data_IF_225499449000
#
_entry.id   IF_225499449000
#
_cell.length_a   1.000
_cell.length_b   1.000
_cell.length_c   1.000
_cell.angle_alpha   90.00
_cell.angle_beta   90.00
_cell.angle_gamma   90.00
#
_symmetry.space_group_name_H-M   'P 1'
#
loop_
_entity.id
_entity.type
_entity.pdbx_description
1 polymer ?
#
# COMPACT_ATOMS: atom_id res chain seq x y z
N UNK A 1 7.04 18.72 -2.00
CA UNK A 1 6.51 18.54 -3.46
C UNK A 1 6.85 16.98 -4.07
N UNK A 2 8.13 16.55 -3.86
CA UNK A 2 8.83 14.95 -4.93
C UNK A 2 7.82 14.53 -4.07
N UNK A 3 7.30 13.95 -3.28
CA UNK A 3 6.61 12.66 -2.65
C UNK A 3 5.35 12.36 -3.77
N UNK A 4 4.64 13.60 -3.90
CA UNK A 4 3.64 13.45 -4.42
C UNK A 4 3.54 12.61 -6.58
N UNK A 5 4.66 13.33 -6.60
CA UNK A 5 5.03 12.67 -8.09
C UNK A 5 5.50 11.34 -7.93
N UNK A 6 6.10 10.78 -6.84
CA UNK A 6 5.96 9.44 -6.87
C UNK A 6 4.99 8.64 -6.47
N UNK A 7 3.89 9.42 -5.80
CA UNK A 7 2.30 8.48 -5.70
C UNK A 7 1.54 8.96 -7.35
N UNK A 8 1.84 9.75 -8.47
CA UNK A 8 1.58 9.58 -9.64
C UNK A 8 1.83 8.48 -10.47
N UNK A 9 3.27 8.66 -10.28
CA UNK A 9 4.40 7.81 -11.03
C UNK A 9 3.68 6.16 -10.98
N UNK A 10 3.56 6.17 -9.23
CA UNK A 10 2.47 4.63 -8.81
C UNK A 10 1.39 4.31 -8.91
N UNK A 11 0.37 4.98 -9.16
CA UNK A 11 -0.61 5.28 -9.01
C UNK A 11 -1.37 5.27 -10.68
N UNK A 12 -0.51 5.37 -11.54
CA UNK A 12 -1.06 5.61 -13.03
C UNK A 12 -0.07 4.38 -13.71
N UNK A 13 -0.57 3.94 -14.75
CA UNK A 13 -0.26 2.52 -15.21
C UNK A 13 0.23 3.73 -16.54
N UNK A 14 1.07 3.04 -17.43
CA UNK A 14 2.34 3.48 -18.35
C UNK A 14 2.41 4.58 -18.58
N UNK A 15 2.52 5.49 -17.48
CA UNK A 15 2.97 7.08 -17.62
C UNK A 15 4.67 6.87 -17.09
N UNK A 16 5.24 7.92 -17.56
CA UNK A 16 6.70 8.22 -17.11
C UNK A 16 6.77 9.34 -16.36
N UNK A 17 7.12 9.84 -15.09
CA UNK A 17 7.22 10.99 -14.49
C UNK A 17 8.50 11.62 -14.31
N UNK A 18 8.49 12.99 -15.14
CA UNK A 18 10.32 13.59 -14.51
C UNK A 18 10.38 15.07 -14.38
N UNK A 19 9.92 15.07 -12.65
CA UNK A 19 10.60 16.26 -11.96
C UNK A 19 11.98 16.61 -12.41
N UNK A 20 12.42 18.17 -12.38
CA UNK A 20 13.30 18.65 -12.92
C UNK A 20 14.12 17.53 -13.82
N UNK A 21 13.35 17.37 -14.95
CA UNK A 21 14.37 16.56 -15.66
C UNK A 21 14.69 14.88 -15.18
N UNK A 22 14.58 14.90 -14.06
CA UNK A 22 15.39 12.90 -13.78
C UNK A 22 13.88 12.35 -13.40
N UNK A 23 14.27 11.36 -14.18
CA UNK A 23 13.39 10.33 -13.68
C UNK A 23 13.10 9.80 -12.64
N UNK A 24 11.80 9.31 -12.08
CA UNK A 24 11.46 8.75 -11.06
C UNK A 24 11.55 7.34 -11.21
N UNK A 25 12.32 6.54 -10.35
CA UNK A 25 12.51 4.97 -10.21
C UNK A 25 11.26 4.04 -10.32
N UNK A 26 10.00 4.79 -10.06
CA UNK A 26 9.14 3.94 -9.95
C UNK A 26 7.99 3.24 -11.03
N UNK A 27 8.24 2.09 -11.37
CA UNK A 27 6.86 1.68 -12.17
C UNK A 27 5.87 1.17 -11.99
N UNK A 28 5.15 0.79 -10.71
CA UNK A 28 4.03 0.05 -10.42
C UNK A 28 3.51 0.53 -9.03
N UNK A 29 2.66 0.12 -8.41
CA UNK A 29 2.27 0.24 -7.21
C UNK A 29 3.42 -0.45 -5.83
N UNK A 30 3.56 -1.83 -6.32
CA UNK A 30 4.41 -2.19 -5.59
C UNK A 30 5.89 -2.02 -5.48
N UNK A 31 6.32 -1.56 -6.62
CA UNK A 31 7.59 -0.59 -6.27
C UNK A 31 7.49 0.70 -5.37
N UNK A 32 6.03 1.52 -5.82
CA UNK A 32 5.77 2.44 -4.33
C UNK A 32 5.71 1.61 -3.21
N UNK A 33 4.97 0.82 -2.40
CA UNK A 33 5.25 -0.03 -1.69
C UNK A 33 6.37 -0.12 -0.29
N UNK A 34 7.12 -0.45 -1.33
CA UNK A 34 8.29 -1.34 -1.60
C UNK A 34 9.52 0.21 -0.69
N UNK A 35 9.17 1.52 -1.46
CA UNK A 35 9.78 2.73 -0.64
C UNK A 35 9.20 3.20 0.62
N UNK A 36 7.98 2.96 0.67
CA UNK A 36 7.44 3.28 2.33
C UNK A 36 7.82 2.59 3.15
N UNK A 37 7.94 1.14 2.76
CA UNK A 37 8.87 0.26 3.77
C UNK A 37 10.18 0.26 3.89
N UNK A 38 10.53 0.72 2.91
CA UNK A 38 12.55 1.28 3.27
C UNK A 38 12.63 1.38 4.61
N UNK A 39 13.63 0.96 5.12
CA UNK A 39 13.69 1.58 6.37
C UNK A 39 13.05 1.37 7.45
N UNK A 40 11.59 0.68 7.30
CA UNK A 40 10.96 0.36 8.29
C UNK A 40 11.41 -1.07 8.94
N UNK A 41 11.27 -0.82 9.95
CA UNK A 41 11.86 -2.74 11.04
C UNK A 41 10.48 -2.84 11.64
N UNK A 42 10.31 -3.91 11.73
CA UNK A 42 9.51 -5.10 13.02
C UNK A 42 9.91 -4.74 14.33
N UNK A 43 9.33 -5.24 15.48
CA UNK A 43 9.24 -5.70 17.21
C UNK A 43 10.58 -6.26 16.83
N UNK A 44 11.05 -7.35 16.17
CA UNK A 44 12.29 -7.98 16.03
C UNK A 44 13.61 -7.18 15.51
N UNK A 45 13.78 -5.97 14.92
CA UNK A 45 14.31 -5.30 13.87
C UNK A 45 14.78 -6.31 12.65
N UNK A 46 13.75 -6.94 12.18
CA UNK A 46 13.80 -7.02 10.96
C UNK A 46 13.17 -6.47 10.12
N UNK A 47 13.60 -6.59 8.34
CA UNK A 47 12.45 -5.79 7.63
C UNK A 47 11.15 -5.85 7.16
N UNK A 48 10.41 -4.70 7.36
CA UNK A 48 8.95 -4.96 7.41
C UNK A 48 8.54 -5.53 5.91
N UNK A 49 7.91 -7.10 6.01
CA UNK A 49 7.58 -7.81 4.72
C UNK A 49 6.30 -7.37 4.82
N UNK A 50 5.92 -7.14 2.99
CA UNK A 50 4.32 -6.69 2.72
C UNK A 50 3.97 -7.65 2.01
N UNK A 51 2.46 -8.33 1.69
CA UNK A 51 1.84 -8.87 1.18
C UNK A 51 1.44 -7.76 -0.25
N UNK A 52 1.82 -8.05 -1.44
CA UNK A 52 1.31 -7.02 -2.39
C UNK A 52 0.44 -8.04 -3.35
N UNK A 53 -1.41 -7.32 -3.77
CA UNK A 53 -1.71 -7.96 -4.68
C UNK A 53 -2.20 -7.36 -5.70
N UNK A 54 -2.13 -7.90 -7.14
CA UNK A 54 -2.87 -7.50 -7.88
C UNK A 54 -4.24 -7.44 -8.16
N UNK A 55 -5.23 -7.68 -7.76
CA UNK A 55 -6.69 -8.25 -7.22
C UNK A 55 -7.56 -7.90 -8.75
N UNK A 56 -7.35 -6.86 -9.62
CA UNK A 56 -8.02 -6.97 -10.95
C UNK A 56 -7.47 -5.73 -11.38
N UNK A 57 -7.74 -5.24 -12.62
CA UNK A 57 -7.44 -4.02 -13.20
C UNK A 57 -7.50 -2.69 -12.62
N UNK A 58 -9.04 -2.85 -11.98
CA UNK A 58 -8.79 -1.54 -10.84
C UNK A 58 -8.69 -1.33 -9.37
N UNK A 59 -8.43 -2.77 -8.99
CA UNK A 59 -7.72 -2.69 -7.69
C UNK A 59 -6.56 -3.40 -7.42
N UNK A 60 -5.71 -2.59 -6.63
CA UNK A 60 -4.24 -3.41 -5.99
C UNK A 60 -3.98 -2.73 -4.10
N UNK A 61 -3.87 -4.19 -4.20
CA UNK A 61 -3.85 -3.75 -2.59
C UNK A 61 -2.42 -4.37 -1.82
N UNK A 62 -1.75 -3.21 -1.15
CA UNK A 62 -0.91 -4.02 0.13
C UNK A 62 -0.75 -4.10 1.26
N UNK A 63 -0.60 -5.12 2.19
CA UNK A 63 -0.79 -4.55 3.50
C UNK A 63 0.74 -5.44 3.83
N UNK A 64 1.13 -4.19 5.19
CA UNK A 64 2.11 -4.72 5.89
C UNK A 64 1.94 -4.27 7.68
N UNK A 65 2.84 -5.12 8.30
CA UNK A 65 2.48 -4.94 9.80
C UNK A 65 2.58 -3.43 10.23
N UNK A 66 2.14 -3.21 11.16
CA UNK A 66 2.51 -1.89 11.70
C UNK A 66 2.74 -1.87 13.37
N UNK A 67 3.03 -1.10 13.38
CA UNK A 67 4.06 -1.07 15.26
C UNK A 67 2.86 -0.08 15.67
N UNK A 68 2.26 1.70 15.20
CA UNK A 68 2.07 2.39 15.55
C UNK A 68 0.37 2.43 14.84
N UNK A 69 -0.10 1.20 15.39
CA UNK A 69 -1.72 1.14 15.04
C UNK A 69 -2.04 1.24 13.95
N UNK A 70 -3.26 1.56 13.37
CA UNK A 70 -3.82 1.35 11.79
C UNK A 70 -3.28 2.48 11.12
N UNK A 71 -3.01 2.29 10.46
CA UNK A 71 -2.34 3.16 9.05
C UNK A 71 -2.25 2.65 7.97
N UNK A 72 -2.75 3.86 6.70
CA UNK A 72 -3.00 3.49 5.62
C UNK A 72 -2.81 4.83 4.23
N UNK A 73 -2.30 4.73 3.41
CA UNK A 73 -2.12 4.73 2.15
C UNK A 73 -2.80 4.40 0.75
N UNK A 74 -3.97 5.44 0.38
CA UNK A 74 -4.94 4.85 -0.30
C UNK A 74 -4.93 6.05 -1.54
N UNK A 75 -5.42 5.39 -2.95
CA UNK A 75 -5.14 6.94 -4.40
C UNK A 75 -6.56 5.90 -4.67
N UNK A 76 -7.42 6.85 -5.10
CA UNK A 76 -8.89 6.51 -5.98
C UNK A 76 -8.68 7.76 -7.03
N UNK A 77 -8.34 7.10 -8.80
CA UNK A 77 -8.32 7.39 -9.50
C UNK A 77 -7.17 8.59 -9.08
N UNK A 78 -5.79 8.06 -8.82
CA UNK A 78 -4.89 8.73 -8.96
C UNK A 78 -4.75 9.99 -7.74
N UNK A 79 -6.25 10.10 -6.91
CA UNK A 79 -6.04 11.51 -5.98
C UNK A 79 -6.45 10.81 -5.10
N UNK A 80 -4.80 11.30 -3.81
CA UNK A 80 -4.36 10.50 -2.46
C UNK A 80 -5.59 11.04 -1.45
N UNK A 81 -6.21 10.06 -0.74
CA UNK A 81 -7.20 9.99 0.22
C UNK A 81 -6.38 10.03 1.04
N UNK A 82 -5.92 10.93 1.99
CA UNK A 82 -5.28 10.90 3.34
C UNK A 82 -6.05 10.38 4.33
N UNK A 83 -7.19 10.97 4.34
CA UNK A 83 -8.20 10.21 5.20
C UNK A 83 -8.63 8.99 5.03
N UNK A 84 -8.93 8.51 3.89
CA UNK A 84 -9.40 7.07 4.11
C UNK A 84 -10.69 7.19 3.09
N UNK A 85 -11.23 6.50 3.24
CA UNK A 85 -13.10 6.43 2.58
C UNK A 85 -13.38 4.96 2.20
N UNK A 86 -14.91 5.15 1.86
CA UNK A 86 -15.51 3.70 2.02
C UNK A 86 -14.34 2.66 1.20
N UNK A 87 -14.10 3.09 0.53
CA UNK A 87 -13.17 2.02 -0.56
C UNK A 87 -11.35 1.44 0.50
N UNK A 88 -11.27 2.27 1.43
CA UNK A 88 -10.36 1.45 2.42
C UNK A 88 -11.28 0.52 3.67
N UNK A 89 -12.48 1.27 3.67
CA UNK A 89 -12.95 0.68 4.53
C UNK A 89 -13.49 -1.30 4.34
N UNK A 90 -13.86 -0.98 2.72
CA UNK A 90 -14.09 -2.39 2.26
C UNK A 90 -12.92 -3.82 2.40
N UNK A 91 -11.68 -2.47 1.54
CA UNK A 91 -10.82 -3.74 1.90
C UNK A 91 -10.07 -4.61 3.23
N UNK A 92 -10.09 -3.17 4.26
CA UNK A 92 -9.95 -2.93 6.10
C UNK A 92 -10.97 -4.81 6.41
N UNK A 93 -12.23 -4.20 6.07
CA UNK A 93 -12.81 -4.97 6.71
C UNK A 93 -12.99 -6.78 6.17
N UNK A 94 -13.70 -6.65 5.07
CA UNK A 94 -12.78 -7.96 4.14
C UNK A 94 -11.42 -8.59 4.40
N UNK A 95 -10.53 -7.82 5.21
CA UNK A 95 -9.12 -8.69 5.70
C UNK A 95 -9.32 -8.97 6.49
N UNK A 96 -9.99 -8.13 7.81
CA UNK A 96 -10.39 -8.33 9.55
C UNK A 96 -10.70 -9.81 9.33
N UNK A 97 -12.43 -9.71 8.65
CA UNK A 97 -12.98 -10.19 8.69
C UNK A 97 -12.42 -12.48 8.48
N UNK A 98 -11.84 -12.27 7.29
CA UNK A 98 -10.79 -13.32 6.96
C UNK A 98 -10.13 -14.01 8.09
N UNK A 99 -9.47 -13.06 9.02
CA UNK A 99 -7.76 -13.30 9.78
C UNK A 99 -8.62 -13.50 10.74
N UNK A 100 -9.82 -13.08 11.33
CA UNK A 100 -10.73 -13.36 12.40
C UNK A 100 -11.40 -14.91 12.18
N UNK A 101 -11.91 -15.57 11.47
CA UNK A 101 -12.38 -16.35 10.55
C UNK A 101 -10.92 -17.76 10.82
N UNK A 102 -10.01 -17.57 10.16
CA UNK A 102 -8.82 -18.23 10.19
C UNK A 102 -8.16 -18.66 11.57
N UNK A 103 -8.25 -17.39 12.66
CA UNK A 103 -7.44 -17.79 14.11
C UNK A 103 -8.86 -18.03 14.80
N UNK A 104 -10.00 -18.57 14.50
CA UNK A 104 -10.93 -19.33 15.29
C UNK A 104 -10.90 -20.55 14.89
N UNK A 105 -10.74 -21.41 13.66
CA UNK A 105 -10.71 -22.21 12.91
C UNK A 105 -9.46 -22.97 13.76
N UNK A 106 -8.38 -22.11 13.55
CA UNK A 106 -6.99 -22.76 14.41
C UNK A 106 -7.23 -23.18 15.65
N UNK A 107 -7.84 -22.66 17.02
CA UNK A 107 -7.92 -22.47 17.74
C UNK A 107 -9.21 -23.20 18.35
N UNK A 108 -9.54 -23.77 17.63
CA UNK A 108 -10.29 -25.02 17.68
C UNK A 108 -10.02 -26.51 17.91
#
# INVERSE_FOLDING_TARGET
>A
MSRRAFDIAASTRRVKVFPNEKKIPVKNCKDNVELYLKGEEDEFGNSVKSVYENVNERWKVAVAVSDRGFQQVSFVNSIATTKGGRHMDHVTDSTVKQLIERLKNKNK
#
